data_IF_117213711805
#
_entry.id   IF_117213711805
#
_cell.length_a   1.000
_cell.length_b   1.000
_cell.length_c   1.000
_cell.angle_alpha   90.00
_cell.angle_beta   90.00
_cell.angle_gamma   90.00
#
_symmetry.space_group_name_H-M   'P 1'
#
loop_
_entity.id
_entity.type
_entity.pdbx_description
1 polymer ?
#
# COMPACT_ATOMS: atom_id res chain seq x y z
N UNK A 1 -8.42 -0.42 -20.76
CA UNK A 1 -8.73 0.40 -19.68
C UNK A 1 -7.80 -0.28 -18.73
N UNK A 2 -6.56 1.23 -18.64
CA UNK A 2 -5.55 1.33 -18.13
C UNK A 2 -5.69 1.34 -16.43
N UNK A 3 -5.61 0.03 -15.60
CA UNK A 3 -5.84 0.84 -14.21
C UNK A 3 -4.90 1.78 -13.69
N UNK A 4 -5.02 2.76 -12.79
CA UNK A 4 -4.11 3.66 -11.64
C UNK A 4 -3.24 2.56 -10.72
N UNK A 5 -2.23 2.39 -11.16
CA UNK A 5 -0.97 1.47 -10.26
C UNK A 5 -0.68 2.28 -9.22
N UNK A 6 -0.97 3.85 -8.97
CA UNK A 6 -0.55 4.59 -7.79
C UNK A 6 -1.09 3.60 -6.62
N UNK A 7 -2.94 3.09 -6.98
CA UNK A 7 -3.41 2.07 -6.00
C UNK A 7 -2.60 0.37 -6.11
N UNK A 8 -1.18 0.66 -6.49
CA UNK A 8 -0.65 -1.22 -6.14
C UNK A 8 0.13 -1.17 -5.40
N UNK A 9 1.01 -0.15 -4.91
CA UNK A 9 1.78 -0.23 -3.86
C UNK A 9 1.61 0.43 -2.53
N UNK A 10 0.53 1.79 -2.79
CA UNK A 10 -0.30 2.20 -1.19
C UNK A 10 -1.52 2.34 -1.69
N UNK A 11 -2.20 2.35 -2.98
CA UNK A 11 -3.66 2.12 -3.55
C UNK A 11 -4.44 1.50 -2.34
N UNK A 12 -3.68 0.20 -1.66
CA UNK A 12 -4.21 -0.62 -0.59
C UNK A 12 -3.94 -0.41 0.36
N UNK A 13 -3.73 0.93 1.05
CA UNK A 13 -3.61 1.88 1.81
C UNK A 13 -4.61 2.75 1.67
N UNK A 14 -4.20 3.71 0.62
CA UNK A 14 -5.89 5.11 0.62
C UNK A 14 -6.54 4.31 -0.12
N UNK A 15 -7.12 2.92 -0.92
CA UNK A 15 -7.85 2.82 -1.60
C UNK A 15 -8.91 1.74 -1.36
N UNK A 16 -8.96 1.47 0.02
CA UNK A 16 -10.23 0.49 0.68
C UNK A 16 -11.57 1.22 0.43
N UNK A 17 -12.28 1.87 -0.93
CA UNK A 17 -13.22 2.33 -0.95
C UNK A 17 -14.21 1.40 -0.92
N UNK A 18 -14.41 0.11 -0.77
CA UNK A 18 -15.00 -0.92 -1.10
C UNK A 18 -15.60 -1.33 0.40
N UNK A 19 -16.81 -0.79 0.61
CA UNK A 19 -16.98 -1.85 2.02
C UNK A 19 -17.51 -3.20 1.90
N UNK A 20 -15.66 -3.78 1.66
CA UNK A 20 -15.38 -5.50 1.75
C UNK A 20 -16.32 -5.55 3.50
N UNK A 21 -17.28 -5.89 3.69
CA UNK A 21 -17.99 -6.43 4.90
C UNK A 21 -16.43 -7.39 5.73
N UNK A 22 -15.24 -7.26 5.80
CA UNK A 22 -14.49 -8.08 6.53
C UNK A 22 -13.90 -7.47 7.79
N UNK A 23 -13.83 -7.82 8.76
CA UNK A 23 -14.04 -9.18 9.14
C UNK A 23 -16.30 -9.42 9.48
N UNK A 24 -16.61 -10.74 9.53
CA UNK A 24 -17.64 -10.66 9.43
C UNK A 24 -18.12 -10.34 10.90
N UNK A 25 -19.79 -10.07 10.70
CA UNK A 25 -19.61 -9.88 12.58
C UNK A 25 -19.51 -10.46 14.08
N UNK A 26 -19.26 -11.61 13.43
CA UNK A 26 -18.67 -12.77 14.36
C UNK A 26 -17.61 -12.44 15.18
N UNK A 27 -16.37 -12.04 13.71
CA UNK A 27 -15.18 -11.80 14.64
C UNK A 27 -15.15 -10.57 15.54
N UNK A 28 -15.76 -9.41 14.60
CA UNK A 28 -16.19 -8.03 15.54
C UNK A 28 -16.51 -8.37 17.38
N UNK A 29 -17.39 -8.99 17.13
CA UNK A 29 -18.35 -9.42 18.57
C UNK A 29 -17.51 -10.14 19.33
N UNK A 30 -16.16 -10.64 18.94
CA UNK A 30 -15.12 -11.58 19.64
C UNK A 30 -14.52 -10.33 20.64
N UNK A 31 -14.24 -10.71 21.97
CA UNK A 31 -13.05 -10.08 22.90
C UNK A 31 -11.61 -9.51 22.53
N UNK A 32 -11.52 -8.60 22.16
CA UNK A 32 -10.46 -7.59 22.19
C UNK A 32 -9.34 -8.74 22.32
N UNK A 33 -9.25 -9.89 22.83
CA UNK A 33 -7.82 -10.41 23.25
C UNK A 33 -7.55 -11.67 22.15
N UNK A 34 -9.21 -12.25 22.13
CA UNK A 34 -9.58 -13.37 20.87
C UNK A 34 -9.01 -12.56 19.84
N UNK A 35 -9.79 -11.44 18.98
CA UNK A 35 -9.12 -10.87 17.26
C UNK A 35 -7.53 -10.76 17.78
N UNK A 36 -7.00 -10.11 18.77
CA UNK A 36 -5.66 -9.82 18.54
C UNK A 36 -4.93 -11.64 18.11
N UNK A 37 -5.11 -12.60 19.02
CA UNK A 37 -4.73 -13.70 18.78
C UNK A 37 -4.64 -14.46 17.45
N UNK A 38 -5.66 -14.17 17.08
CA UNK A 38 -5.94 -14.56 15.35
C UNK A 38 -5.02 -13.58 14.67
N UNK A 39 -5.26 -11.81 14.94
CA UNK A 39 -4.32 -11.27 13.83
C UNK A 39 -2.78 -11.58 14.42
N UNK A 40 -2.31 -12.15 15.41
CA UNK A 40 -0.94 -11.80 15.40
C UNK A 40 -1.11 -13.31 14.70
N UNK A 41 -1.19 -13.90 15.08
CA UNK A 41 -1.18 -15.97 14.55
C UNK A 41 -0.82 -15.58 12.82
N UNK A 42 -2.16 -15.06 12.29
CA UNK A 42 -2.14 -14.40 10.86
C UNK A 42 -1.20 -13.69 10.82
N UNK A 43 -0.29 -12.79 11.20
CA UNK A 43 0.89 -11.65 10.74
C UNK A 43 2.10 -12.69 10.95
N UNK A 44 2.02 -13.57 11.97
CA UNK A 44 3.26 -14.71 12.00
C UNK A 44 3.22 -15.62 10.51
N UNK A 45 2.30 -16.36 10.27
CA UNK A 45 2.10 -17.36 9.29
C UNK A 45 2.19 -16.20 7.57
N UNK A 46 1.67 -15.12 7.47
CA UNK A 46 1.94 -14.59 6.26
C UNK A 46 3.33 -13.58 6.13
N UNK A 47 4.15 -13.96 7.66
CA UNK A 47 5.59 -13.29 7.31
C UNK A 47 6.68 -14.31 7.11
N UNK A 48 6.01 -15.52 7.58
CA UNK A 48 6.79 -16.84 7.14
C UNK A 48 6.88 -17.55 5.58
N UNK A 49 5.80 -17.29 4.86
CA UNK A 49 5.41 -17.99 3.87
C UNK A 49 5.24 -17.07 2.42
N UNK A 50 5.36 -17.03 1.35
CA UNK A 50 4.78 -16.07 0.29
C UNK A 50 3.02 -16.36 0.60
N UNK A 51 2.07 -15.64 -0.43
CA UNK A 51 0.84 -15.33 0.36
C UNK A 51 0.07 -16.87 -0.34
N UNK A 52 0.15 -17.55 -1.01
CA UNK A 52 -0.21 -18.55 -1.87
C UNK A 52 0.06 -19.70 -1.08
N UNK A 53 1.28 -19.83 -0.15
CA UNK A 53 1.66 -21.02 0.28
C UNK A 53 1.57 -21.03 2.07
N UNK A 54 0.33 -19.98 2.29
CA UNK A 54 -0.32 -19.62 3.60
C UNK A 54 -1.17 -20.33 3.98
N UNK A 55 -0.87 -20.90 4.84
CA UNK A 55 -2.00 -22.24 5.67
C UNK A 55 -2.93 -21.40 6.34
N UNK A 56 -4.17 -21.85 6.21
CA UNK A 56 -5.41 -22.09 7.42
C UNK A 56 -4.93 -22.38 8.39
N UNK A 57 -5.03 -23.86 8.80
CA UNK A 57 -4.16 -24.74 9.09
C UNK A 57 -3.22 -23.80 10.30
N UNK A 58 -2.36 -23.45 10.15
CA UNK A 58 -1.20 -22.82 10.59
C UNK A 58 -2.06 -22.02 11.84
N UNK A 59 -2.64 -20.91 11.59
CA UNK A 59 -3.07 -19.85 11.58
C UNK A 59 -4.15 -20.34 12.94
N UNK A 60 -5.05 -21.51 12.48
CA UNK A 60 -6.37 -21.73 13.53
C UNK A 60 -5.41 -22.33 14.81
N UNK A 61 -4.50 -23.04 14.67
CA UNK A 61 -3.37 -24.19 15.77
C UNK A 61 -2.91 -23.01 16.41
N UNK A 62 -2.34 -22.07 15.61
CA UNK A 62 -1.14 -20.71 16.47
C UNK A 62 -2.02 -19.65 17.24
N UNK A 63 -3.34 -19.90 16.96
CA UNK A 63 -4.84 -18.84 17.63
C UNK A 63 -5.42 -19.70 18.37
N UNK A 64 -5.27 -20.89 18.53
CA UNK A 64 -6.18 -21.82 19.29
C UNK A 64 -7.71 -21.73 19.48
N UNK A 65 -7.95 -21.47 18.07
CA UNK A 65 -9.29 -21.62 17.28
C UNK A 65 -9.67 -23.18 16.64
N UNK A 66 -10.84 -23.16 16.62
CA UNK A 66 -11.12 -24.20 15.59
C UNK A 66 -11.26 -23.85 13.95
N UNK A 67 -10.81 -24.53 13.19
CA UNK A 67 -11.04 -24.47 11.77
C UNK A 67 -12.33 -23.93 11.25
N UNK A 68 -13.56 -24.15 11.94
CA UNK A 68 -14.84 -23.85 11.63
C UNK A 68 -14.94 -22.53 11.69
N UNK A 69 -14.47 -21.69 13.06
CA UNK A 69 -14.56 -20.60 13.74
C UNK A 69 -13.61 -20.04 12.28
N UNK A 70 -12.51 -20.20 11.63
CA UNK A 70 -11.91 -19.09 11.17
C UNK A 70 -12.90 -18.90 10.14
N UNK A 71 -14.20 -19.65 9.48
CA UNK A 71 -14.35 -19.46 7.88
C UNK A 71 -15.88 -18.84 8.85
N UNK A 72 -15.90 -18.55 10.19
CA UNK A 72 -17.24 -17.60 10.87
C UNK A 72 -16.64 -16.41 10.65
N UNK A 73 -15.18 -15.97 10.98
CA UNK A 73 -14.54 -14.73 10.76
C UNK A 73 -14.26 -14.15 9.49
N UNK A 74 -13.94 -15.52 8.44
CA UNK A 74 -13.25 -14.80 7.34
C UNK A 74 -13.69 -15.63 5.79
N UNK A 75 -13.94 -15.19 4.96
CA UNK A 75 -14.14 -16.21 4.04
C UNK A 75 -13.00 -16.88 3.40
N UNK A 76 -11.90 -16.10 3.40
CA UNK A 76 -10.51 -16.40 2.77
C UNK A 76 -9.12 -16.51 3.81
N UNK A 77 -8.19 -16.86 3.41
CA UNK A 77 -7.10 -16.43 3.60
C UNK A 77 -6.42 -14.52 3.29
N UNK A 78 -7.23 -14.48 2.35
CA UNK A 78 -6.77 -12.86 1.60
C UNK A 78 -7.79 -12.57 1.83
N UNK A 79 -9.40 -12.53 2.61
CA UNK A 79 -10.01 -11.39 3.26
C UNK A 79 -8.93 -10.94 4.38
N UNK A 80 -8.36 -12.52 5.36
CA UNK A 80 -8.05 -11.97 6.18
C UNK A 80 -6.83 -10.93 6.44
N UNK A 81 -5.77 -11.64 5.26
CA UNK A 81 -4.78 -10.19 4.50
C UNK A 81 -5.47 -8.72 4.51
N UNK A 82 -6.30 -8.57 3.49
CA UNK A 82 -7.02 -7.58 3.63
C UNK A 82 -7.37 -6.57 4.99
N UNK A 83 -7.95 -7.10 5.81
CA UNK A 83 -8.68 -6.72 7.41
C UNK A 83 -7.11 -6.71 7.94
N UNK A 84 -6.01 -6.84 8.04
CA UNK A 84 -4.83 -6.82 8.27
C UNK A 84 -4.07 -5.32 7.75
N UNK A 85 -4.31 -5.39 6.38
CA UNK A 85 -3.69 -4.33 5.92
C UNK A 85 -4.62 -3.00 6.29
N UNK A 86 -5.91 -2.98 6.35
CA UNK A 86 -7.04 -2.28 6.42
C UNK A 86 -6.59 -1.12 7.59
N UNK A 87 -6.56 -1.75 8.29
CA UNK A 87 -6.07 -0.73 10.08
C UNK A 87 -4.82 -0.51 9.39
N UNK A 88 -3.88 -0.32 9.13
CA UNK A 88 -2.24 0.11 8.60
C UNK A 88 -2.74 0.89 7.53
N UNK A 89 -3.42 0.95 6.80
CA UNK A 89 -3.66 1.69 5.31
C UNK A 89 -4.88 3.01 6.12
N UNK A 90 -6.07 2.98 6.83
CA UNK A 90 -6.38 4.01 7.38
C UNK A 90 -5.23 4.89 8.08
N UNK A 91 -4.59 4.40 8.96
CA UNK A 91 -3.44 4.91 9.66
C UNK A 91 -2.64 5.96 8.26
N UNK A 92 -2.26 5.30 7.43
CA UNK A 92 -1.47 5.78 6.41
C UNK A 92 -2.46 6.94 5.53
N UNK A 93 -3.33 6.72 5.26
CA UNK A 93 -4.20 7.91 4.73
C UNK A 93 -4.50 8.81 5.62
N UNK A 94 -4.59 8.76 6.77
CA UNK A 94 -4.48 10.77 7.52
C UNK A 94 -3.69 10.77 7.28
N UNK A 95 -2.39 10.70 7.40
CA UNK A 95 -0.98 10.84 7.30
C UNK A 95 -0.43 11.36 6.03
N UNK A 96 -1.28 10.66 5.05
CA UNK A 96 -1.26 11.43 3.77
C UNK A 96 -1.89 12.84 3.49
N UNK A 97 -2.97 12.70 3.42
CA UNK A 97 -4.36 14.04 3.98
C UNK A 97 -3.22 14.84 4.27
N UNK A 98 -2.71 14.90 5.81
CA UNK A 98 -2.28 16.07 6.01
C UNK A 98 -0.84 16.59 5.58
N UNK A 99 -0.28 15.29 5.07
CA UNK A 99 0.74 16.01 3.88
C UNK A 99 0.44 16.57 2.85
N UNK A 100 -0.67 16.08 2.20
CA UNK A 100 -1.00 16.89 1.08
C UNK A 100 -1.21 18.23 1.27
N UNK A 101 -1.81 18.73 2.57
CA UNK A 101 -2.12 20.02 3.29
C UNK A 101 -1.34 20.67 3.41
N UNK A 102 -0.30 20.02 3.82
CA UNK A 102 1.37 20.61 4.17
C UNK A 102 2.03 21.48 2.77
N UNK A 103 2.22 20.11 2.27
CA UNK A 103 2.95 20.35 1.10
C UNK A 103 2.18 21.31 -0.31
N UNK A 104 0.98 21.66 -0.12
CA UNK A 104 -0.02 22.15 -1.27
C UNK A 104 -0.47 21.43 -2.32
N UNK A 105 -0.38 19.84 -1.77
CA UNK A 105 -0.85 18.92 -2.63
C UNK A 105 0.68 18.93 -3.81
N UNK A 106 1.50 19.10 -3.22
CA UNK A 106 3.03 18.62 -4.57
C UNK A 106 3.09 17.06 -4.39
N UNK A 107 2.90 16.89 -5.42
CA UNK A 107 2.87 14.75 -5.83
C UNK A 107 4.48 14.28 -5.40
N UNK A 108 5.33 15.18 -5.70
CA UNK A 108 6.74 14.99 -5.55
C UNK A 108 7.12 14.62 -3.79
N UNK A 109 6.36 15.66 -3.20
CA UNK A 109 7.28 15.38 -1.72
C UNK A 109 6.13 14.58 -0.85
N UNK A 110 4.71 14.48 -1.67
CA UNK A 110 3.89 13.28 -1.50
C UNK A 110 4.96 11.51 -1.54
N UNK A 111 4.96 11.70 -2.50
CA UNK A 111 6.04 10.26 -2.83
C UNK A 111 7.02 10.23 -1.81
N UNK A 112 7.92 11.17 -1.63
CA UNK A 112 9.59 11.37 -0.66
C UNK A 112 8.33 10.81 0.89
N UNK A 113 7.65 11.53 1.10
CA UNK A 113 6.70 11.13 2.44
C UNK A 113 5.91 9.76 2.78
N UNK A 114 6.01 9.17 1.48
CA UNK A 114 5.61 7.72 1.31
C UNK A 114 6.60 7.10 1.35
N UNK A 115 7.98 7.30 1.06
CA UNK A 115 9.01 6.43 0.92
C UNK A 115 9.42 6.54 2.62
N UNK A 116 9.53 7.64 2.76
CA UNK A 116 10.36 7.78 4.58
C UNK A 116 9.51 7.31 5.05
N UNK A 117 8.01 7.26 5.00
CA UNK A 117 7.04 6.28 6.44
C UNK A 117 7.07 4.97 5.67
N UNK A 118 6.91 4.48 4.79
CA UNK A 118 7.28 2.89 4.37
C UNK A 118 8.50 2.66 5.18
N UNK A 119 9.20 3.23 4.88
CA UNK A 119 10.81 2.35 5.63
C UNK A 119 10.65 2.65 7.35
N UNK A 120 10.57 3.57 7.92
CA UNK A 120 9.92 3.86 9.47
C UNK A 120 9.02 2.71 9.95
N UNK A 121 8.45 2.86 9.33
CA UNK A 121 6.64 1.70 9.43
C UNK A 121 7.40 0.32 9.53
N UNK A 122 8.31 -0.42 8.41
CA UNK A 122 8.47 -1.81 8.31
C UNK A 122 9.56 -2.33 9.25
N UNK A 123 10.40 -0.81 9.54
CA UNK A 123 11.57 -0.99 10.42
C UNK A 123 11.20 -1.34 12.20
N UNK A 124 9.69 -1.41 12.11
CA UNK A 124 9.43 -2.03 13.50
C UNK A 124 9.47 -3.56 13.38
N UNK A 125 9.83 -3.99 14.00
CA UNK A 125 10.42 -5.62 13.79
C UNK A 125 9.58 -6.68 14.18
N UNK A 126 7.74 -5.75 14.71
CA UNK A 126 7.30 -6.84 14.47
C UNK A 126 6.07 -7.10 13.10
N UNK A 127 6.55 -6.05 12.39
CA UNK A 127 5.95 -6.06 10.79
C UNK A 127 6.49 -6.18 10.02
N UNK A 128 8.00 -6.15 10.12
CA UNK A 128 9.03 -6.30 9.05
C UNK A 128 8.88 -7.24 8.10
N UNK A 129 8.96 -8.71 8.41
CA UNK A 129 8.59 -9.52 7.88
C UNK A 129 7.61 -9.80 7.06
N UNK A 130 6.35 -9.24 7.41
CA UNK A 130 4.97 -9.69 6.62
C UNK A 130 5.11 -8.40 5.57
N UNK A 131 5.08 -7.05 6.13
CA UNK A 131 5.49 -6.00 5.13
C UNK A 131 6.85 -6.67 3.74
N UNK A 132 7.68 -7.10 4.37
CA UNK A 132 9.19 -7.85 3.52
C UNK A 132 8.35 -8.93 2.19
N UNK A 133 7.37 -9.92 2.84
CA UNK A 133 7.16 -11.06 1.93
C UNK A 133 5.53 -10.51 1.15
N UNK A 134 5.37 -9.40 1.59
CA UNK A 134 4.01 -8.97 0.67
C UNK A 134 4.96 -7.78 -0.56
N UNK A 135 5.82 -6.96 -0.45
CA UNK A 135 6.53 -6.59 -1.26
C UNK A 135 7.18 -7.10 -1.99
N UNK A 136 7.97 -8.25 -1.48
CA UNK A 136 8.83 -8.93 -2.58
C UNK A 136 8.04 -9.46 -3.35
N UNK A 137 7.15 -10.56 -2.81
CA UNK A 137 6.38 -11.38 -3.44
C UNK A 137 4.80 -11.55 -4.49
N UNK A 138 4.47 -10.30 -3.91
CA UNK A 138 3.64 -9.33 -4.63
C UNK A 138 3.99 -9.26 -6.00
N UNK A 139 3.92 -10.19 -7.50
CA UNK A 139 3.84 -9.61 -8.19
C UNK A 139 3.32 -8.59 -9.21
N UNK A 140 3.34 -7.87 -10.01
CA UNK A 140 2.61 -7.58 -10.97
C UNK A 140 1.42 -8.23 -11.34
N UNK A 141 1.43 -9.30 -11.76
CA UNK A 141 0.85 -10.54 -12.14
C UNK A 141 0.08 -11.37 -11.22
N UNK A 142 0.26 -11.22 -10.13
CA UNK A 142 -0.73 -11.80 -8.95
C UNK A 142 -2.15 -11.52 -9.22
N UNK A 143 -2.95 -11.66 -10.41
CA UNK A 143 -4.44 -11.42 -10.79
C UNK A 143 -5.30 -11.63 -9.34
N UNK A 144 -5.11 -12.48 -8.49
CA UNK A 144 -5.67 -12.67 -7.07
C UNK A 144 -5.93 -11.76 -6.06
N UNK A 145 -4.54 -11.11 -6.01
CA UNK A 145 -4.30 -9.74 -4.81
C UNK A 145 -4.98 -8.76 -5.26
N UNK A 146 -4.71 -8.86 -6.88
CA UNK A 146 -4.64 -7.25 -7.80
C UNK A 146 -6.45 -7.71 -7.89
N UNK A 147 -7.13 -8.30 -8.36
CA UNK A 147 -8.41 -8.26 -8.48
C UNK A 147 -9.57 -7.85 -7.15
N UNK A 148 -8.88 -8.27 -5.97
CA UNK A 148 -9.17 -8.32 -4.54
C UNK A 148 -9.01 -6.81 -4.31
N UNK A 149 -7.72 -6.08 -4.93
CA UNK A 149 -7.47 -5.36 -4.95
C UNK A 149 -8.63 -3.99 -6.45
N UNK A 150 -8.29 -4.26 -7.53
CA UNK A 150 -9.29 -3.83 -8.18
C UNK A 150 -10.74 -3.45 -8.37
N UNK A 151 -11.38 -4.30 -7.43
CA UNK A 151 -12.60 -4.06 -7.16
C UNK A 151 -13.28 -2.74 -6.31
N UNK A 152 -12.05 -1.69 -5.94
CA UNK A 152 -12.35 -0.43 -5.72
C UNK A 152 -12.59 0.60 -6.56
N UNK A 153 -13.42 1.06 -6.88
CA UNK A 153 -13.85 1.54 -7.63
C UNK A 153 -13.50 2.88 -7.90
N UNK A 154 -13.19 3.60 -9.30
CA UNK A 154 -12.59 4.92 -9.60
C UNK A 154 -12.64 5.74 -8.73
N UNK A 155 -13.94 6.27 -8.08
CA UNK A 155 -14.20 7.10 -7.74
C UNK A 155 -13.27 8.27 -6.39
N UNK A 156 -12.70 6.56 -5.45
CA UNK A 156 -11.47 7.16 -4.64
C UNK A 156 -10.45 7.94 -4.59
N UNK A 157 -10.36 7.33 -6.48
CA UNK A 157 -8.86 7.57 -7.34
C UNK A 157 -9.24 8.93 -7.19
N UNK A 158 -10.46 9.51 -7.66
CA UNK A 158 -10.75 10.96 -8.04
C UNK A 158 -10.43 12.01 -6.91
N UNK A 159 -10.91 11.54 -5.71
CA UNK A 159 -10.93 12.30 -4.48
C UNK A 159 -9.91 12.81 -4.25
N UNK A 160 -8.81 12.35 -4.61
CA UNK A 160 -7.18 12.65 -4.27
C UNK A 160 -6.42 13.28 -5.49
N UNK A 161 -6.57 12.92 -6.60
CA UNK A 161 -6.55 13.94 -7.52
C UNK A 161 -7.37 15.42 -7.08
N UNK A 162 -7.98 15.78 -6.74
CA UNK A 162 -8.14 17.38 -6.59
C UNK A 162 -8.36 18.20 -5.79
N UNK A 163 -7.24 16.74 -4.77
CA UNK A 163 -6.39 17.95 -3.54
C UNK A 163 -5.02 17.78 -4.08
N UNK A 164 -4.30 17.39 -5.19
CA UNK A 164 -3.22 17.57 -5.69
C UNK A 164 -2.50 18.68 -6.70
N UNK A 165 -1.75 19.20 -6.29
CA UNK A 165 -1.32 20.42 -7.35
C UNK A 165 -0.99 19.91 -8.59
N UNK A 166 -1.51 20.08 -9.18
CA UNK A 166 -1.43 19.43 -11.23
C UNK A 166 -1.15 20.55 -11.45
N UNK A 167 -0.79 21.58 -11.26
CA UNK A 167 -0.69 22.89 -12.53
C UNK A 167 0.52 23.28 -12.91
N UNK A 168 1.51 22.75 -12.01
CA UNK A 168 2.67 23.09 -12.87
C UNK A 168 3.16 21.39 -13.63
N UNK A 169 2.55 20.39 -13.44
CA UNK A 169 2.70 19.05 -14.26
C UNK A 169 2.38 19.37 -15.91
N UNK A 170 3.39 18.84 -16.17
CA UNK A 170 2.85 18.63 -18.32
C UNK A 170 2.11 17.29 -18.34
N UNK A 171 0.53 17.69 -17.77
CA UNK A 171 -0.60 16.27 -18.29
C UNK A 171 -1.57 17.78 -19.29
N UNK A 172 -2.00 16.57 -20.02
CA UNK A 172 -3.02 17.09 -21.00
C UNK A 172 -4.24 16.58 -20.53
N UNK A 173 -4.32 15.59 -19.98
CA UNK A 173 -5.48 14.97 -19.85
C UNK A 173 -5.19 13.67 -17.98
N UNK A 174 -6.11 13.04 -17.82
CA UNK A 174 -6.24 12.26 -16.52
C UNK A 174 -4.78 11.03 -17.22
N UNK A 175 -5.00 10.78 -18.04
CA UNK A 175 -4.27 9.52 -18.61
C UNK A 175 -2.52 10.08 -17.93
N UNK A 176 -1.90 11.13 -18.72
CA UNK A 176 -0.79 11.87 -18.17
C UNK A 176 -0.35 11.66 -16.88
N UNK A 177 -1.33 12.10 -16.24
CA UNK A 177 -1.30 11.92 -14.41
C UNK A 177 -1.23 10.87 -14.14
N UNK A 178 -2.05 9.60 -14.67
CA UNK A 178 -1.89 8.42 -14.47
C UNK A 178 -0.10 7.62 -14.45
N UNK A 179 0.83 8.25 -15.59
CA UNK A 179 2.21 7.72 -16.78
C UNK A 179 2.73 8.27 -15.34
N UNK A 180 2.41 9.66 -15.01
CA UNK A 180 3.39 9.90 -13.78
C UNK A 180 3.42 9.17 -12.66
N UNK A 181 1.81 8.70 -12.31
CA UNK A 181 1.94 8.09 -11.09
C UNK A 181 2.59 6.55 -10.92
N UNK A 182 2.77 6.08 -12.45
CA UNK A 182 2.96 4.84 -12.47
C UNK A 182 4.40 4.54 -12.48
N UNK A 183 5.35 5.75 -12.56
CA UNK A 183 6.53 6.26 -12.60
C UNK A 183 7.15 6.28 -11.30
N UNK A 184 6.21 6.86 -10.48
CA UNK A 184 6.51 7.22 -9.16
C UNK A 184 6.41 5.97 -7.92
N UNK A 185 5.31 5.39 -8.66
CA UNK A 185 5.38 3.90 -8.13
C UNK A 185 6.39 3.22 -8.44
N UNK A 186 7.17 2.93 -9.77
CA UNK A 186 7.91 1.76 -9.84
C UNK A 186 9.02 2.24 -8.81
N UNK A 187 10.03 3.44 -9.56
CA UNK A 187 10.75 4.00 -8.48
C UNK A 187 10.46 3.72 -6.96
N UNK A 188 9.66 4.42 -6.29
CA UNK A 188 9.49 4.15 -5.31
C UNK A 188 9.15 2.65 -4.56
N UNK A 189 8.54 1.49 -5.02
CA UNK A 189 9.00 0.05 -5.18
C UNK A 189 10.18 -0.52 -5.15
N UNK A 190 10.96 -0.05 -6.44
CA UNK A 190 12.28 -0.57 -6.66
C UNK A 190 13.37 0.13 -5.48
N UNK A 191 12.94 1.12 -5.03
CA UNK A 191 14.01 1.32 -3.73
C UNK A 191 13.55 0.94 -2.08
N UNK A 192 11.95 0.46 -1.75
CA UNK A 192 11.90 -0.51 -0.86
C UNK A 192 12.29 -1.54 -1.38
N UNK A 193 12.27 -2.43 -2.09
CA UNK A 193 13.03 -3.28 -2.78
C UNK A 193 14.19 -3.52 -2.22
N UNK A 194 15.30 -2.56 -2.86
CA UNK A 194 16.20 -2.61 -2.21
C UNK A 194 16.66 -2.79 -0.74
N UNK A 195 16.22 -1.83 -0.46
CA UNK A 195 16.10 -1.65 0.93
C UNK A 195 15.81 -3.28 1.96
N UNK A 196 15.03 -3.81 1.52
CA UNK A 196 14.88 -5.11 2.04
C UNK A 196 16.08 -5.94 1.69
N UNK A 197 16.46 -6.18 0.71
CA UNK A 197 17.78 -6.91 -0.03
C UNK A 197 18.86 -6.77 0.85
N UNK A 198 18.74 -5.93 1.69
CA UNK A 198 20.23 -5.41 2.75
C UNK A 198 20.86 -4.24 1.93
N UNK A 199 20.58 -3.09 1.03
CA UNK A 199 21.27 -1.68 0.56
C UNK A 199 20.84 -1.47 1.71
N UNK A 200 21.63 -0.07 2.35
CA UNK A 200 21.67 0.65 3.09
C UNK A 200 20.29 1.82 3.08
N UNK A 201 20.03 2.32 4.03
CA UNK A 201 18.79 3.40 3.79
C UNK A 201 19.11 4.39 3.47
N UNK A 202 20.00 4.83 3.25
CA UNK A 202 21.00 6.41 2.68
C UNK A 202 21.21 6.06 2.06
N UNK A 203 21.39 5.19 1.25
CA UNK A 203 21.82 4.87 -0.34
C UNK A 203 20.24 4.72 -1.03
N UNK A 204 19.33 3.97 -0.42
CA UNK A 204 18.67 3.27 -1.43
C UNK A 204 17.76 5.12 -1.25
N UNK A 205 17.90 5.78 -0.24
CA UNK A 205 17.18 7.09 0.37
C UNK A 205 17.60 8.06 -1.12
N UNK A 206 19.03 8.24 -1.03
CA UNK A 206 19.44 9.08 -1.79
C UNK A 206 19.53 8.94 -3.32
N UNK A 207 19.68 7.87 -3.99
CA UNK A 207 19.07 7.02 -5.19
C UNK A 207 17.55 7.91 -5.60
N UNK A 208 16.96 6.83 -4.78
CA UNK A 208 15.46 7.78 -4.87
C UNK A 208 15.36 9.01 -5.04
N UNK A 209 15.84 9.74 -4.17
CA UNK A 209 15.72 11.32 -4.37
C UNK A 209 16.09 12.21 -5.52
N UNK A 210 17.42 11.12 -6.30
CA UNK A 210 17.55 11.44 -7.61
C UNK A 210 16.93 10.84 -8.72
N UNK A 211 15.91 10.00 -8.44
CA UNK A 211 15.26 9.52 -9.01
C UNK A 211 13.88 9.96 -9.43
N UNK A 212 13.30 10.56 -8.48
CA UNK A 212 12.38 11.84 -7.93
C UNK A 212 12.70 13.07 -8.50
N UNK A 213 14.18 13.32 -8.80
CA UNK A 213 14.35 14.82 -8.91
C UNK A 213 14.28 14.78 -11.05
N UNK A 214 15.03 13.40 -11.21
CA UNK A 214 15.03 13.20 -12.76
C UNK A 214 13.83 13.53 -13.06
N UNK A 215 12.81 12.50 -12.65
CA UNK A 215 11.19 12.94 -12.97
C UNK A 215 10.41 14.06 -12.81
N UNK A 216 11.00 14.34 -12.01
CA UNK A 216 10.66 16.21 -11.42
C UNK A 216 10.55 17.23 -12.64
N UNK A 217 11.91 17.03 -12.89
CA UNK A 217 12.33 17.86 -14.28
C UNK A 217 12.04 17.86 -15.61
N UNK A 218 11.78 16.11 -15.82
CA UNK A 218 11.25 15.73 -17.14
C UNK A 218 9.80 16.08 -17.24
N UNK A 219 8.93 16.06 -16.06
CA UNK A 219 7.35 16.71 -16.20
C UNK A 219 6.92 18.02 -15.37
N UNK A 220 7.71 18.56 -15.05
CA UNK A 220 7.72 20.32 -15.12
C UNK A 220 7.55 20.75 -16.38
N UNK A 221 6.62 21.51 -16.16
CA UNK A 221 6.55 22.80 -17.18
C UNK A 221 7.26 23.98 -17.16
N UNK A 222 8.32 23.98 -18.66
CA UNK A 222 9.47 25.07 -18.53
C UNK A 222 8.41 26.18 -18.65
N UNK A 223 8.61 27.66 -17.77
CA UNK A 223 8.38 28.57 -17.84
C UNK A 223 8.53 29.38 -18.92
N UNK A 224 7.90 29.75 -20.23
CA UNK A 224 8.10 30.25 -21.42
C UNK A 224 8.60 31.42 -21.00
N UNK A 225 10.39 31.67 -20.61
CA UNK A 225 10.89 32.66 -20.54
C UNK A 225 10.73 34.07 -22.11
N UNK A 226 8.99 33.78 -22.65
CA UNK A 226 8.91 34.96 -23.36
C UNK A 226 7.48 35.13 -23.01
N UNK A 227 7.28 36.17 -22.03
CA UNK A 227 6.54 36.98 -21.97
C UNK A 227 6.79 38.13 -21.35
#
# INVERSE_FOLDING_TARGET
>A
MTECYFCVLWGNVIFMGRVIEVPKETFLKLSKEKQQKVLDAAKKEFARVPIENVSIKNIVEDADIARGSFYQYFESKEDLLIYLLKENAERVSNKVKEKIQETDGDLFEIYIFLYDMAIENFMKKEDEDLFKQIFINIKSSDESIFDLMKNTKPKDVIKYFDLLNTKNLKIENQQDFMVICEMLNAITRKAIIKNFKGVSKEECRSTFLKEIEYLKYGVIKKEDKNA
#
